data_IF_484571879540
#
_entry.id   IF_484571879540
#
_cell.length_a   1.000
_cell.length_b   1.000
_cell.length_c   1.000
_cell.angle_alpha   90.00
_cell.angle_beta   90.00
_cell.angle_gamma   90.00
#
_symmetry.space_group_name_H-M   'P 1'
#
loop_
_entity.id
_entity.type
_entity.pdbx_description
1 polymer ?
#
# COMPACT_ATOMS: atom_id res chain seq x y z
N UNK A 1 -44.66 -45.77 41.15
CA UNK A 1 -43.57 -46.25 40.00
C UNK A 1 -43.61 -45.00 39.15
N UNK A 2 -42.71 -44.31 39.19
CA UNK A 2 -41.96 -43.58 37.78
C UNK A 2 -40.71 -42.97 38.27
N UNK A 3 -39.24 -43.60 37.96
CA UNK A 3 -38.14 -43.44 37.52
C UNK A 3 -38.01 -41.92 36.53
N UNK A 4 -37.43 -40.41 37.51
CA UNK A 4 -37.41 -39.50 36.74
C UNK A 4 -35.50 -39.95 36.33
N UNK A 5 -35.25 -39.45 35.22
CA UNK A 5 -33.86 -39.63 34.71
C UNK A 5 -33.36 -38.44 34.84
N UNK A 6 -32.46 -38.13 35.30
CA UNK A 6 -31.35 -37.09 35.65
C UNK A 6 -30.45 -36.72 34.02
N UNK A 7 -31.25 -36.02 33.00
CA UNK A 7 -30.13 -35.34 32.36
C UNK A 7 -28.94 -34.32 33.18
N UNK A 8 -27.86 -33.95 32.52
CA UNK A 8 -27.15 -33.40 33.12
C UNK A 8 -26.67 -32.54 31.84
N UNK A 9 -27.45 -31.21 32.03
CA UNK A 9 -26.79 -30.45 30.60
C UNK A 9 -25.53 -29.85 30.45
N UNK A 10 -24.49 -30.21 29.76
CA UNK A 10 -23.22 -29.95 29.79
C UNK A 10 -23.68 -28.23 29.28
N UNK A 11 -23.53 -27.19 29.70
CA UNK A 11 -23.14 -26.24 29.15
C UNK A 11 -22.16 -25.62 29.00
N UNK A 12 -21.24 -26.13 27.62
CA UNK A 12 -20.78 -25.68 26.44
C UNK A 12 -20.46 -24.06 26.56
N UNK A 13 -19.73 -23.49 27.44
CA UNK A 13 -19.62 -22.04 27.89
C UNK A 13 -18.58 -21.83 26.33
N UNK A 14 -19.23 -21.41 25.19
CA UNK A 14 -18.41 -20.66 24.18
C UNK A 14 -18.21 -19.33 25.03
N UNK A 15 -16.43 -18.97 24.87
CA UNK A 15 -15.77 -18.37 25.91
C UNK A 15 -15.46 -17.41 24.12
N UNK A 16 -15.95 -16.16 24.08
CA UNK A 16 -15.95 -15.31 23.30
C UNK A 16 -14.55 -14.92 23.26
N UNK A 17 -13.30 -15.42 22.43
CA UNK A 17 -11.87 -15.67 22.50
C UNK A 17 -11.41 -14.17 22.27
N UNK A 18 -10.93 -13.69 23.35
CA UNK A 18 -10.40 -12.11 23.59
C UNK A 18 -8.80 -12.17 22.68
N UNK A 19 -9.57 -11.78 21.19
CA UNK A 19 -8.54 -11.41 20.38
C UNK A 19 -7.43 -9.83 20.89
N UNK A 20 -6.25 -10.46 21.15
CA UNK A 20 -5.66 -9.20 21.78
C UNK A 20 -5.40 -8.41 20.62
N UNK A 21 -5.53 -7.33 21.00
CA UNK A 21 -4.81 -6.36 20.30
C UNK A 21 -3.44 -6.08 20.20
N UNK A 22 -3.40 -5.77 18.75
CA UNK A 22 -1.63 -6.02 18.85
C UNK A 22 -1.17 -4.50 19.54
N UNK A 23 -0.35 -4.78 20.34
CA UNK A 23 0.44 -3.61 20.93
C UNK A 23 0.77 -2.61 19.77
N UNK A 24 0.55 -1.07 20.28
CA UNK A 24 1.43 0.19 19.09
C UNK A 24 2.84 -0.09 19.59
N UNK A 25 3.91 -0.44 19.02
CA UNK A 25 5.39 -0.32 19.66
C UNK A 25 5.60 0.91 19.67
N UNK A 26 5.20 2.48 19.63
CA UNK A 26 6.15 3.43 19.59
C UNK A 26 4.66 3.97 19.80
N UNK A 27 3.82 5.10 20.82
CA UNK A 27 3.16 5.88 20.70
C UNK A 27 2.85 6.71 19.28
N UNK A 28 3.95 7.30 18.80
CA UNK A 28 3.78 7.97 17.68
C UNK A 28 3.72 6.91 16.02
N UNK A 29 3.33 5.52 16.44
CA UNK A 29 3.51 4.67 15.18
C UNK A 29 2.07 4.25 15.35
N UNK A 30 1.11 4.70 15.92
CA UNK A 30 -0.28 5.11 15.74
C UNK A 30 -1.12 5.30 14.15
N UNK A 31 -0.90 5.97 13.71
CA UNK A 31 -1.59 6.68 12.41
C UNK A 31 -0.12 5.88 11.06
N UNK A 32 0.65 5.23 11.37
CA UNK A 32 1.11 4.63 10.20
C UNK A 32 0.36 3.31 9.34
N UNK A 33 0.23 2.87 8.77
CA UNK A 33 0.28 1.84 8.33
C UNK A 33 0.34 0.30 8.40
N UNK A 34 -0.63 -0.31 9.06
CA UNK A 34 -0.67 -1.72 10.18
C UNK A 34 0.47 -2.36 10.05
N UNK A 35 0.98 -3.07 8.27
CA UNK A 35 2.28 -4.10 8.42
C UNK A 35 3.33 -3.08 8.60
N UNK A 36 4.10 -1.80 8.50
CA UNK A 36 4.87 -1.05 9.35
C UNK A 36 4.99 -0.69 11.00
N UNK A 37 3.64 -0.91 10.77
CA UNK A 37 3.58 -1.86 12.70
C UNK A 37 4.25 -2.60 13.04
N UNK A 38 3.63 -3.61 12.49
CA UNK A 38 4.03 -5.10 12.94
C UNK A 38 5.32 -5.38 12.60
N UNK A 39 6.48 -5.25 11.47
CA UNK A 39 7.18 -5.14 11.02
C UNK A 39 7.86 -4.18 12.14
N UNK A 40 7.70 -2.93 12.47
CA UNK A 40 8.46 -2.13 13.35
C UNK A 40 8.41 -3.04 14.97
N UNK A 41 7.26 -3.78 15.49
CA UNK A 41 6.89 -4.26 16.43
C UNK A 41 8.03 -5.14 16.54
N UNK A 42 8.03 -6.76 15.54
CA UNK A 42 8.62 -7.71 15.24
C UNK A 42 10.67 -7.03 15.14
N UNK A 43 10.99 -6.55 14.73
CA UNK A 43 12.43 -5.84 15.09
C UNK A 43 12.95 -5.06 16.61
N UNK A 44 11.24 -4.57 17.08
CA UNK A 44 12.08 -3.88 18.06
C UNK A 44 12.22 -5.37 19.41
N UNK A 45 11.26 -6.29 19.45
CA UNK A 45 11.27 -7.42 19.67
C UNK A 45 12.75 -7.80 19.88
N UNK A 46 12.91 -8.28 18.68
CA UNK A 46 14.17 -8.59 18.38
C UNK A 46 15.36 -7.78 18.76
N UNK A 47 15.17 -6.41 19.61
CA UNK A 47 16.68 -5.42 19.47
C UNK A 47 17.25 -5.25 18.68
N UNK A 48 16.41 -5.09 17.61
CA UNK A 48 17.30 -4.47 16.02
C UNK A 48 16.57 -3.00 16.30
N UNK A 49 15.92 -2.79 16.67
CA UNK A 49 15.26 -1.27 16.23
C UNK A 49 14.96 -0.61 17.53
N UNK A 50 15.38 0.61 17.97
CA UNK A 50 15.23 0.92 19.36
C UNK A 50 14.29 2.54 18.54
N UNK A 51 13.84 3.53 19.25
CA UNK A 51 12.99 4.12 19.35
C UNK A 51 14.04 5.58 20.02
N UNK A 52 13.95 6.89 19.61
CA UNK A 52 14.84 7.86 20.33
C UNK A 52 14.18 7.67 22.05
N UNK A 53 15.28 8.64 22.79
CA UNK A 53 14.90 8.78 24.01
C UNK A 53 13.88 9.45 24.69
N UNK A 54 13.10 10.18 23.93
CA UNK A 54 11.88 10.71 24.25
C UNK A 54 10.38 9.63 23.97
N UNK A 55 10.67 8.48 23.67
CA UNK A 55 10.07 7.64 23.44
C UNK A 55 9.13 7.25 22.23
N UNK A 56 9.86 7.95 21.42
CA UNK A 56 9.26 8.20 19.68
C UNK A 56 9.71 7.36 18.71
N UNK A 57 9.38 6.75 17.91
CA UNK A 57 10.06 5.85 16.45
C UNK A 57 10.58 7.08 15.47
N UNK A 58 9.63 8.10 15.14
CA UNK A 58 9.51 8.86 13.59
C UNK A 58 9.25 8.22 12.77
N UNK A 59 8.57 8.04 11.90
CA UNK A 59 8.09 6.71 11.38
C UNK A 59 8.50 7.45 9.91
N UNK A 60 7.83 8.81 9.61
CA UNK A 60 7.80 9.79 8.76
C UNK A 60 9.75 10.57 8.23
N UNK A 61 10.48 9.78 9.19
CA UNK A 61 11.39 10.42 9.53
C UNK A 61 12.35 10.08 7.89
N UNK A 62 12.84 10.67 7.42
CA UNK A 62 13.69 10.02 6.17
C UNK A 62 15.03 9.64 6.81
N UNK A 63 15.87 8.43 6.75
CA UNK A 63 16.92 8.44 7.43
C UNK A 63 18.35 8.48 6.50
N UNK A 64 19.41 8.64 6.89
CA UNK A 64 20.76 8.94 5.97
C UNK A 64 20.95 7.88 6.42
N UNK A 65 22.48 7.65 5.44
CA UNK A 65 23.12 6.36 5.26
C UNK A 65 23.74 5.82 6.33
N UNK A 66 24.50 6.52 7.56
CA UNK A 66 24.95 6.12 8.74
C UNK A 66 23.90 5.68 9.20
N UNK A 67 22.89 6.01 9.62
CA UNK A 67 21.40 5.64 9.98
C UNK A 67 20.89 4.20 10.05
N UNK A 68 20.58 4.23 8.66
CA UNK A 68 20.31 2.62 7.98
C UNK A 68 21.44 1.38 8.44
N UNK A 69 22.55 2.17 8.39
CA UNK A 69 23.98 0.68 8.32
C UNK A 69 23.59 0.59 10.03
N UNK A 70 23.78 1.40 10.82
CA UNK A 70 23.79 1.50 12.39
C UNK A 70 22.02 0.05 12.25
N UNK A 71 21.02 0.48 11.55
CA UNK A 71 19.94 -0.51 12.12
C UNK A 71 20.09 -1.90 11.44
N UNK A 72 20.53 -1.78 10.57
CA UNK A 72 20.87 -3.11 9.63
C UNK A 72 22.05 -3.99 10.37
N UNK A 73 22.96 -3.38 10.97
CA UNK A 73 24.16 -3.75 11.73
C UNK A 73 23.89 -4.08 13.49
N UNK A 74 22.47 -3.47 13.43
CA UNK A 74 21.58 -3.84 14.89
C UNK A 74 21.32 -5.11 14.79
N UNK A 75 20.78 -5.45 13.58
CA UNK A 75 20.39 -6.75 13.58
C UNK A 75 21.05 -8.25 13.27
N UNK A 76 22.81 -7.81 13.70
CA UNK A 76 24.06 -8.05 13.16
C UNK A 76 24.73 -8.43 14.78
N UNK A 77 25.82 -9.66 15.20
CA UNK A 77 26.73 -9.39 15.92
C UNK A 77 28.06 -9.19 15.88
N UNK A 78 28.05 -8.83 14.60
CA UNK A 78 29.66 -8.60 14.05
C UNK A 78 29.88 -7.63 13.41
N UNK A 79 30.10 -6.18 14.62
CA UNK A 79 30.44 -4.91 14.32
C UNK A 79 31.51 -5.14 15.27
N UNK A 80 32.96 -4.58 14.36
CA UNK A 80 34.29 -5.13 15.01
C UNK A 80 34.83 -3.79 15.40
N UNK A 81 35.59 -3.53 16.35
CA UNK A 81 36.47 -1.99 16.42
C UNK A 81 37.14 -1.85 15.54
N UNK A 82 37.27 -0.04 15.04
CA UNK A 82 37.49 0.78 13.84
C UNK A 82 39.06 0.78 14.07
N UNK A 83 39.85 -0.28 13.55
CA UNK A 83 41.51 0.32 13.45
C UNK A 83 42.12 1.30 13.12
N UNK A 84 41.41 1.56 11.38
CA UNK A 84 41.66 2.76 10.38
C UNK A 84 40.49 3.63 9.89
N UNK A 85 41.11 4.70 9.39
CA UNK A 85 39.79 5.70 8.46
C UNK A 85 39.78 4.52 7.46
N UNK A 86 38.16 4.50 7.22
CA UNK A 86 37.78 3.77 5.83
C UNK A 86 37.43 4.63 4.74
N UNK A 87 36.90 5.86 4.97
CA UNK A 87 36.49 6.79 3.86
C UNK A 87 37.14 8.09 4.36
N UNK A 88 37.53 9.13 3.86
CA UNK A 88 38.07 10.25 3.79
C UNK A 88 37.33 11.00 5.13
N UNK A 89 36.49 11.10 4.44
CA UNK A 89 34.81 11.74 5.62
C UNK A 89 34.24 11.50 6.56
N UNK A 90 34.95 10.00 7.26
CA UNK A 90 34.01 9.35 8.30
C UNK A 90 35.51 9.25 9.26
N UNK A 91 35.02 10.28 10.65
CA UNK A 91 36.08 10.63 11.80
C UNK A 91 35.73 9.42 12.31
N UNK A 92 36.98 8.21 12.79
CA UNK A 92 36.65 7.07 13.29
C UNK A 92 36.39 7.16 14.96
N UNK A 93 35.81 8.60 15.24
CA UNK A 93 35.60 8.34 16.70
C UNK A 93 33.87 8.56 16.95
N UNK A 94 33.33 8.99 15.45
CA UNK A 94 32.10 8.85 15.30
C UNK A 94 30.94 8.03 15.52
N UNK A 95 30.13 8.27 16.12
CA UNK A 95 29.19 7.29 16.59
C UNK A 95 28.95 6.00 15.29
N UNK A 96 29.10 6.21 13.91
CA UNK A 96 28.45 5.80 12.96
C UNK A 96 29.73 4.96 12.30
N UNK A 97 30.90 4.92 12.65
CA UNK A 97 31.97 4.87 12.03
C UNK A 97 32.50 2.89 12.42
N UNK A 98 31.68 2.41 13.44
CA UNK A 98 32.16 1.05 13.43
C UNK A 98 31.33 0.68 12.22
N UNK A 99 29.89 1.20 12.16
CA UNK A 99 29.21 0.35 11.06
C UNK A 99 29.26 0.76 9.44
N UNK A 100 30.06 2.01 9.26
CA UNK A 100 30.33 2.24 8.05
C UNK A 100 31.87 1.80 7.54
N UNK A 101 32.56 1.73 8.48
CA UNK A 101 34.05 1.06 7.84
C UNK A 101 33.64 -1.14 8.29
N UNK A 102 32.94 -1.51 9.08
CA UNK A 102 32.20 -2.60 8.85
C UNK A 102 31.60 -3.12 7.68
N UNK A 103 30.78 -2.07 6.93
CA UNK A 103 30.10 -2.41 5.61
C UNK A 103 31.14 -1.77 4.54
N UNK A 104 32.15 -1.35 4.77
CA UNK A 104 32.99 -0.87 3.66
C UNK A 104 34.04 -2.72 3.76
N UNK A 105 34.59 -3.19 4.65
CA UNK A 105 35.03 -4.49 4.75
C UNK A 105 34.28 -5.32 3.97
N UNK A 106 33.04 -5.14 3.84
CA UNK A 106 32.08 -6.41 3.32
C UNK A 106 32.28 -6.23 1.93
N UNK A 107 32.23 -4.86 1.37
CA UNK A 107 31.88 -4.84 0.43
C UNK A 107 30.17 -3.98 0.17
N UNK A 108 29.64 -3.85 0.98
CA UNK A 108 28.40 -3.46 0.95
C UNK A 108 28.73 -2.00 0.59
N UNK A 109 29.23 -1.59 0.82
CA UNK A 109 29.50 -0.10 0.58
C UNK A 109 30.84 0.05 -0.01
N UNK A 110 31.10 0.79 -1.32
CA UNK A 110 32.29 1.02 -1.74
C UNK A 110 32.49 2.73 -1.70
N UNK A 111 31.63 3.30 -1.64
CA UNK A 111 31.75 4.98 -1.21
C UNK A 111 32.04 5.93 -2.63
N UNK A 112 31.60 6.95 -2.95
CA UNK A 112 31.38 7.41 -4.18
C UNK A 112 32.92 8.12 -4.65
N UNK A 113 33.05 8.88 -5.83
CA UNK A 113 34.03 9.39 -6.34
C UNK A 113 35.11 10.10 -5.17
N UNK A 114 36.16 9.77 -5.07
CA UNK A 114 36.73 10.68 -4.12
C UNK A 114 36.82 10.09 -2.39
N UNK A 115 36.60 8.80 -2.30
CA UNK A 115 36.69 8.25 -1.18
C UNK A 115 35.48 8.60 -0.20
N UNK A 116 34.61 8.97 -0.42
CA UNK A 116 33.86 9.78 0.30
C UNK A 116 32.78 8.43 0.54
N UNK A 117 32.06 8.64 1.69
CA UNK A 117 30.74 7.78 2.32
C UNK A 117 29.61 8.53 2.16
N UNK A 118 29.54 9.71 2.69
CA UNK A 118 28.65 10.66 3.06
C UNK A 118 27.35 10.45 3.62
N UNK A 119 28.16 10.45 5.35
CA UNK A 119 27.22 9.76 6.20
C UNK A 119 25.49 10.15 6.11
N UNK A 120 25.67 11.62 6.58
CA UNK A 120 24.55 12.58 6.88
C UNK A 120 23.59 12.85 4.93
N UNK A 121 24.06 12.41 4.14
CA UNK A 121 23.56 12.22 3.44
C UNK A 121 22.05 10.95 3.28
N UNK A 122 20.92 11.57 3.17
CA UNK A 122 19.70 10.70 2.83
C UNK A 122 19.91 9.78 2.14
N UNK A 123 19.48 8.68 2.54
CA UNK A 123 19.66 7.41 1.56
C UNK A 123 18.64 7.44 1.00
N UNK A 124 18.79 7.12 0.03
CA UNK A 124 17.88 6.58 -1.36
C UNK A 124 17.26 4.90 -1.63
N UNK A 125 15.79 4.54 -2.02
CA UNK A 125 15.58 3.23 -1.81
C UNK A 125 16.52 2.07 -2.59
N UNK A 126 17.16 2.75 -3.74
CA UNK A 126 17.95 1.70 -4.33
C UNK A 126 19.36 1.57 -3.33
N UNK A 127 19.37 2.54 -2.65
CA UNK A 127 21.24 2.68 -2.14
C UNK A 127 21.01 1.37 -0.87
N UNK A 128 19.34 1.80 0.08
CA UNK A 128 19.07 0.81 0.92
C UNK A 128 18.96 -0.72 0.72
N UNK A 129 18.22 -1.22 -0.67
CA UNK A 129 17.87 -1.95 -0.77
C UNK A 129 19.51 -2.89 -1.52
N UNK A 130 20.22 -2.14 -1.55
CA UNK A 130 21.49 -2.69 -2.22
C UNK A 130 22.30 -2.95 -0.87
N UNK A 131 22.39 -1.78 0.46
CA UNK A 131 23.02 -2.31 1.53
C UNK A 131 22.58 -3.28 2.37
N UNK A 132 21.06 -3.65 2.22
CA UNK A 132 20.06 -4.31 3.03
C UNK A 132 20.51 -6.08 2.62
N UNK A 133 20.41 -6.31 0.75
CA UNK A 133 20.72 -7.42 0.40
C UNK A 133 22.08 -8.09 0.40
N UNK A 134 23.22 -6.83 0.08
CA UNK A 134 24.55 -7.42 0.36
C UNK A 134 24.93 -7.91 2.42
N UNK A 135 24.15 -6.73 2.81
CA UNK A 135 24.50 -7.08 4.35
C UNK A 135 23.86 -8.58 5.05
N UNK A 136 22.87 -8.81 4.44
CA UNK A 136 22.30 -10.46 4.66
C UNK A 136 22.66 -11.07 3.73
N UNK A 137 23.89 -10.81 3.08
CA UNK A 137 24.52 -12.26 2.26
C UNK A 137 24.24 -12.71 0.87
N UNK A 138 23.32 -11.96 0.63
CA UNK A 138 23.27 -12.18 -0.84
C UNK A 138 24.20 -11.46 -2.10
N UNK A 139 24.82 -11.76 -2.72
CA UNK A 139 25.68 -11.55 -3.80
C UNK A 139 25.19 -11.23 -4.90
N UNK A 140 25.14 -9.88 -5.71
CA UNK A 140 24.63 -9.68 -6.93
C UNK A 140 25.35 -8.86 -7.59
N UNK A 141 25.58 -9.72 -8.88
CA UNK A 141 26.43 -9.04 -9.67
C UNK A 141 25.96 -7.41 -10.64
N UNK A 142 26.70 -6.76 -9.71
CA UNK A 142 26.33 -5.45 -10.07
C UNK A 142 27.43 -4.69 -11.73
N UNK A 143 25.94 -4.61 -12.32
CA UNK A 143 26.95 -3.79 -13.78
C UNK A 143 27.12 -2.32 -13.47
N UNK A 144 28.44 -2.02 -14.09
CA UNK A 144 28.66 -0.41 -14.33
C UNK A 144 27.52 -0.26 -14.86
N UNK A 145 27.68 1.86 -14.56
CA UNK A 145 26.86 2.54 -15.22
C UNK A 145 25.49 3.24 -14.77
N UNK A 146 24.98 3.86 -14.77
CA UNK A 146 23.86 4.38 -14.11
C UNK A 146 22.81 3.62 -13.72
N UNK A 147 22.65 2.19 -14.27
CA UNK A 147 21.37 0.78 -13.85
C UNK A 147 21.87 0.12 -13.12
N UNK A 148 23.32 0.19 -12.07
CA UNK A 148 23.87 -0.46 -10.75
C UNK A 148 22.30 -1.31 -10.28
N UNK A 149 21.72 -0.37 -10.01
CA UNK A 149 20.39 -0.79 -8.48
C UNK A 149 19.26 -1.84 -9.52
N UNK A 150 19.40 -2.03 -10.79
CA UNK A 150 18.11 -2.71 -11.79
C UNK A 150 18.05 -4.50 -11.17
N UNK A 151 19.73 -5.08 -10.80
CA UNK A 151 19.68 -6.06 -10.30
C UNK A 151 18.93 -6.35 -8.84
N UNK A 152 19.46 -5.66 -7.98
CA UNK A 152 18.75 -5.58 -6.69
C UNK A 152 17.17 -5.38 -6.71
N UNK A 153 17.05 -4.29 -7.50
CA UNK A 153 15.53 -3.70 -7.37
C UNK A 153 14.85 -5.51 -8.41
N UNK A 154 15.15 -6.06 -8.97
CA UNK A 154 14.88 -7.28 -9.57
C UNK A 154 14.57 -8.61 -8.69
N UNK A 155 15.80 -8.39 -7.73
CA UNK A 155 15.76 -9.59 -6.79
C UNK A 155 14.59 -9.48 -5.56
N UNK A 156 14.54 -7.96 -5.08
CA UNK A 156 13.13 -8.68 -4.38
C UNK A 156 12.10 -8.43 -5.04
N UNK A 157 11.86 -8.04 -6.35
CA UNK A 157 10.57 -8.73 -7.44
C UNK A 157 10.34 -10.10 -7.37
N UNK A 158 11.57 -10.65 -7.66
CA UNK A 158 11.42 -12.28 -8.33
C UNK A 158 11.34 -12.87 -6.53
N UNK A 159 11.54 -12.39 -5.42
CA UNK A 159 11.93 -12.90 -4.22
C UNK A 159 10.75 -13.12 -3.24
N UNK A 160 9.74 -11.59 -4.11
CA UNK A 160 8.21 -11.03 -3.17
C UNK A 160 9.17 -10.74 -1.65
N UNK A 161 9.69 -10.32 -1.60
CA UNK A 161 10.25 -9.83 -0.43
C UNK A 161 9.70 -8.05 -0.79
N UNK A 162 10.18 -7.55 -2.00
CA UNK A 162 8.96 -6.35 -2.01
C UNK A 162 8.39 -6.26 -3.46
N UNK A 163 7.31 -5.88 -3.81
CA UNK A 163 7.48 -5.78 -5.60
C UNK A 163 7.53 -4.51 -6.12
N UNK A 164 8.09 -4.91 -7.14
CA UNK A 164 8.74 -3.51 -7.90
C UNK A 164 7.80 -2.34 -8.26
N UNK A 165 6.62 -2.86 -8.21
CA UNK A 165 5.85 -1.31 -7.95
C UNK A 165 5.26 -0.47 -6.88
N UNK A 166 5.62 -0.83 -5.85
CA UNK A 166 5.85 -0.39 -4.44
C UNK A 166 6.72 0.55 -4.25
N UNK A 167 7.62 1.02 -4.74
CA UNK A 167 8.67 1.89 -4.86
C UNK A 167 9.74 2.83 -6.14
N UNK A 168 9.99 3.84 -5.99
CA UNK A 168 11.05 4.58 -6.56
C UNK A 168 12.16 4.46 -6.29
N UNK A 169 13.63 4.21 -7.11
CA UNK A 169 14.81 3.65 -6.80
C UNK A 169 15.28 5.02 -6.00
N UNK A 170 14.49 6.21 -6.50
CA UNK A 170 15.47 7.36 -6.34
C UNK A 170 15.05 8.38 -5.24
N UNK A 171 13.78 7.73 -4.45
CA UNK A 171 13.07 8.29 -3.72
C UNK A 171 13.90 7.94 -2.02
N UNK A 172 14.24 8.90 -1.08
CA UNK A 172 14.53 8.59 -0.19
C UNK A 172 13.01 7.50 0.45
N UNK A 173 14.44 7.18 1.52
CA UNK A 173 13.21 6.07 2.46
C UNK A 173 13.59 6.42 4.19
N UNK A 174 12.04 6.38 4.26
CA UNK A 174 11.69 6.70 5.99
C UNK A 174 12.10 5.64 6.24
N UNK A 175 11.84 5.76 7.58
CA UNK A 175 12.61 4.93 8.97
C UNK A 175 11.52 3.88 9.01
N UNK A 176 10.28 3.72 8.71
CA UNK A 176 9.09 2.96 8.83
C UNK A 176 9.11 1.99 7.78
N UNK A 177 9.75 2.32 6.51
CA UNK A 177 10.01 1.81 5.10
C UNK A 177 11.06 1.18 4.91
N UNK A 178 12.60 1.71 6.02
CA UNK A 178 13.27 0.71 6.65
C UNK A 178 13.09 -0.53 7.30
N UNK A 179 12.49 -0.04 7.93
CA UNK A 179 12.26 -1.59 9.39
C UNK A 179 11.21 -1.79 8.18
N UNK A 180 10.56 -2.13 7.27
CA UNK A 180 9.32 -3.06 6.73
C UNK A 180 10.27 -3.62 5.95
N UNK A 181 10.94 -3.04 5.50
CA UNK A 181 11.98 -3.69 4.23
C UNK A 181 13.21 -4.78 4.85
N UNK A 182 13.63 -4.05 6.09
CA UNK A 182 14.58 -4.89 6.59
C UNK A 182 14.32 -6.55 7.43
N UNK A 183 12.52 -6.26 7.76
CA UNK A 183 11.86 -7.18 8.98
C UNK A 183 11.33 -8.09 6.96
N UNK A 184 11.22 -7.86 6.12
CA UNK A 184 10.77 -8.75 5.00
C UNK A 184 12.05 -9.38 4.44
N UNK A 185 13.36 -8.74 4.35
CA UNK A 185 14.29 -9.50 4.51
C UNK A 185 14.95 -10.36 5.48
N UNK A 186 14.83 -10.23 6.69
CA UNK A 186 14.70 -11.08 7.63
C UNK A 186 14.26 -12.04 7.58
N UNK A 187 12.57 -12.30 7.23
CA UNK A 187 11.90 -13.55 7.06
C UNK A 187 12.20 -14.15 6.03
N UNK A 188 12.28 -13.31 4.98
CA UNK A 188 12.74 -14.22 3.11
C UNK A 188 14.00 -15.17 3.85
N UNK A 189 14.96 -14.83 4.88
CA UNK A 189 16.14 -15.57 5.11
C UNK A 189 15.73 -16.87 5.80
N UNK A 190 15.11 -16.30 6.67
CA UNK A 190 14.25 -17.35 7.97
C UNK A 190 13.68 -18.42 7.03
N UNK A 191 12.30 -18.05 6.25
CA UNK A 191 11.52 -19.11 5.71
C UNK A 191 11.27 -19.27 4.64
N UNK A 192 12.55 -18.69 3.90
CA UNK A 192 12.53 -18.76 2.25
C UNK A 192 11.27 -18.73 1.15
N UNK A 193 9.62 -17.85 2.09
CA UNK A 193 8.91 -18.15 1.97
C UNK A 193 8.20 -16.97 1.79
N UNK A 194 8.00 -15.81 1.40
CA UNK A 194 7.18 -14.43 0.54
C UNK A 194 6.38 -14.34 0.16
N UNK A 195 4.55 -14.86 0.47
CA UNK A 195 3.63 -14.35 -0.15
C UNK A 195 3.09 -13.14 0.58
N UNK A 196 2.65 -12.08 0.50
CA UNK A 196 2.28 -10.92 0.92
C UNK A 196 1.41 -11.16 1.72
N UNK A 197 0.82 -12.26 1.89
CA UNK A 197 -0.16 -12.76 2.81
C UNK A 197 -0.60 -11.99 4.65
N UNK A 198 -1.58 -11.94 4.78
CA UNK A 198 -2.34 -11.01 5.67
C UNK A 198 -2.42 -11.91 6.85
N UNK A 199 -2.41 -11.40 7.89
CA UNK A 199 -2.27 -12.63 9.28
C UNK A 199 -3.40 -13.44 9.32
N UNK A 200 -4.79 -13.10 8.62
CA UNK A 200 -6.28 -14.25 8.55
C UNK A 200 -5.74 -15.22 7.60
N UNK A 201 -4.81 -15.50 7.24
CA UNK A 201 -4.50 -16.79 6.54
C UNK A 201 -4.37 -17.98 7.60
N UNK A 202 -4.94 -18.96 6.91
CA UNK A 202 -4.71 -20.17 7.63
C UNK A 202 -5.56 -20.24 9.04
N UNK A 203 -6.37 -19.18 9.23
CA UNK A 203 -7.62 -18.82 10.29
C UNK A 203 -9.31 -19.25 9.55
N UNK A 204 -9.92 -19.61 10.86
CA UNK A 204 -11.48 -19.80 10.65
C UNK A 204 -12.17 -18.47 10.01
N UNK A 205 -12.70 -18.31 9.20
CA UNK A 205 -13.86 -17.60 8.46
C UNK A 205 -14.44 -17.14 10.27
N UNK A 206 -14.14 -15.61 9.95
CA UNK A 206 -15.32 -14.94 11.16
C UNK A 206 -16.51 -14.16 10.48
N UNK A 207 -17.38 -14.86 10.08
CA UNK A 207 -18.32 -13.98 9.72
C UNK A 207 -19.27 -12.48 10.23
N UNK A 208 -18.20 -11.42 10.25
CA UNK A 208 -18.64 -10.77 11.47
C UNK A 208 -19.85 -9.76 10.83
N UNK A 209 -20.68 -8.70 11.10
CA UNK A 209 -21.28 -7.57 9.99
C UNK A 209 -20.01 -6.81 9.56
N UNK A 210 -20.25 -5.94 9.02
CA UNK A 210 -19.32 -5.12 8.07
C UNK A 210 -19.72 -3.65 8.86
N UNK A 211 -19.01 -3.17 10.30
CA UNK A 211 -19.08 -2.61 11.59
C UNK A 211 -17.68 -2.48 11.39
N UNK A 212 -16.90 -1.43 11.87
CA UNK A 212 -15.81 -0.99 12.82
C UNK A 212 -15.68 0.04 13.46
N UNK A 213 -15.06 0.60 14.55
CA UNK A 213 -15.18 1.50 15.44
C UNK A 213 -13.57 2.23 14.47
N UNK A 214 -13.38 3.76 13.91
CA UNK A 214 -12.69 4.67 13.95
C UNK A 214 -12.97 5.67 14.01
N UNK A 215 -11.68 6.31 15.16
CA UNK A 215 -11.50 7.41 15.79
C UNK A 215 -12.31 7.93 16.71
N UNK A 216 -13.23 6.86 17.08
CA UNK A 216 -14.56 7.03 17.71
C UNK A 216 -15.87 6.98 17.57
N UNK A 217 -15.66 6.97 15.75
CA UNK A 217 -17.07 6.78 15.62
C UNK A 217 -17.38 5.08 14.73
N UNK A 218 -18.57 4.99 14.71
CA UNK A 218 -18.66 3.10 14.32
C UNK A 218 -19.00 3.81 12.67
N UNK A 219 -18.06 2.85 11.68
CA UNK A 219 -18.52 3.04 10.38
C UNK A 219 -18.93 1.61 9.78
N UNK A 220 -19.50 1.22 8.25
CA UNK A 220 -20.35 0.13 8.19
C UNK A 220 -19.54 0.44 6.79
N UNK A 221 -19.65 -1.26 6.20
CA UNK A 221 -18.90 -1.49 4.64
C UNK A 221 -20.05 -3.05 4.19
N UNK A 222 -20.14 -2.52 2.86
CA UNK A 222 -20.96 -4.11 2.40
C UNK A 222 -19.65 -4.43 2.46
N UNK A 223 -19.59 -6.29 1.75
CA UNK A 223 -18.67 -6.92 1.49
C UNK A 223 -19.18 -8.02 0.21
N UNK A 224 -18.35 -8.45 0.00
CA UNK A 224 -18.68 -9.43 -1.27
C UNK A 224 -17.37 -10.13 -0.78
N UNK A 225 -17.26 -11.70 -0.77
CA UNK A 225 -16.58 -12.50 -0.61
C UNK A 225 -16.33 -13.46 -1.82
N UNK A 226 -14.88 -13.59 -2.64
CA UNK A 226 -14.81 -14.95 -3.18
C UNK A 226 -15.54 -15.85 -3.01
N UNK A 227 -15.83 -16.41 -4.76
CA UNK A 227 -17.17 -17.31 -4.46
C UNK A 227 -16.12 -18.91 -4.01
N UNK A 228 -14.59 -18.80 -4.80
CA UNK A 228 -14.13 -19.71 -4.45
C UNK A 228 -13.03 -19.90 -3.32
N UNK A 229 -13.28 -18.72 -2.35
CA UNK A 229 -12.60 -18.19 -1.29
C UNK A 229 -11.44 -19.64 -0.70
N UNK A 230 -10.34 -19.75 -0.24
CA UNK A 230 -9.33 -20.28 0.36
C UNK A 230 -9.10 -19.81 1.79
N UNK A 231 -9.13 -20.10 2.96
CA UNK A 231 -8.75 -19.76 3.93
C UNK A 231 -6.20 -19.40 4.01
N UNK A 232 -6.02 -20.04 2.88
CA UNK A 232 -4.53 -20.25 2.39
C UNK A 232 -3.99 -19.86 1.80
N UNK A 233 -5.25 -19.70 0.52
CA UNK A 233 -4.63 -18.92 -0.98
C UNK A 233 -4.98 -17.64 -0.60
N UNK A 234 -4.21 -16.68 -0.55
CA UNK A 234 -4.40 -14.72 -0.66
C UNK A 234 -5.71 -14.51 -1.38
N UNK A 235 -6.14 -13.61 -1.66
CA UNK A 235 -7.12 -13.23 -2.97
C UNK A 235 -6.70 -11.88 -2.40
N UNK A 236 -7.12 -11.70 -3.77
CA UNK A 236 -7.01 -9.99 -3.85
C UNK A 236 -8.34 -9.22 -3.09
N UNK A 237 -7.57 -7.59 -2.85
CA UNK A 237 -8.76 -7.17 -2.08
C UNK A 237 -9.03 -5.57 -2.82
N UNK A 238 -10.54 -5.43 -2.92
CA UNK A 238 -11.23 -4.06 -3.77
C UNK A 238 -11.58 -3.52 -2.88
N UNK A 239 -11.16 -2.18 -2.50
CA UNK A 239 -12.19 -1.01 -1.77
C UNK A 239 -13.02 -0.08 -2.93
N UNK A 240 -14.22 -0.07 -3.19
CA UNK A 240 -14.72 0.70 -4.13
C UNK A 240 -15.83 1.88 -3.28
N UNK A 241 -15.53 2.59 -3.86
CA UNK A 241 -15.69 3.80 -3.03
C UNK A 241 -17.59 4.79 -3.57
N UNK A 242 -18.03 4.78 -2.77
CA UNK A 242 -19.63 5.51 -3.20
C UNK A 242 -19.11 7.44 -4.25
N UNK A 243 -20.13 7.90 -4.69
CA UNK A 243 -20.12 9.22 -4.88
C UNK A 243 -20.93 9.77 -3.99
N UNK A 244 -20.95 11.26 -4.18
CA UNK A 244 -21.72 12.04 -3.16
C UNK A 244 -23.64 11.84 -2.74
N UNK A 245 -24.10 11.10 -3.68
CA UNK A 245 -25.95 10.71 -3.93
C UNK A 245 -26.17 9.30 -3.97
N UNK A 246 -25.06 8.20 -3.59
CA UNK A 246 -25.54 6.96 -3.82
C UNK A 246 -24.95 6.31 -2.33
N UNK A 247 -25.75 5.61 -1.75
CA UNK A 247 -25.13 4.59 -0.73
C UNK A 247 -24.14 3.01 -1.04
N UNK A 248 -23.06 2.89 -0.38
CA UNK A 248 -22.59 2.05 -0.77
C UNK A 248 -23.74 0.55 -1.33
N UNK A 249 -24.63 0.18 -0.80
CA UNK A 249 -25.52 -0.68 -1.24
C UNK A 249 -25.79 -0.20 -2.67
N UNK A 250 -26.34 1.00 -2.92
CA UNK A 250 -26.10 1.65 -4.23
C UNK A 250 -25.74 1.34 -5.12
N UNK A 251 -24.40 2.05 -4.94
CA UNK A 251 -23.41 1.66 -5.84
C UNK A 251 -22.68 0.04 -6.27
N UNK A 252 -22.60 -1.09 -5.09
CA UNK A 252 -22.51 -2.43 -5.13
C UNK A 252 -23.03 -2.74 -6.59
N UNK A 253 -24.81 -2.61 -6.46
CA UNK A 253 -25.55 -3.07 -7.66
C UNK A 253 -25.13 -2.55 -9.00
N UNK A 254 -24.28 -1.17 -9.15
CA UNK A 254 -24.66 -0.60 -10.69
C UNK A 254 -23.19 -0.68 -10.67
N UNK A 255 -21.98 -0.92 -10.02
CA UNK A 255 -20.57 -1.16 -10.47
C UNK A 255 -20.29 -2.59 -11.12
N UNK A 256 -20.71 -2.89 -10.86
CA UNK A 256 -20.85 -4.87 -11.74
C UNK A 256 -19.51 -5.79 -10.93
N UNK A 257 -18.66 -4.69 -10.29
CA UNK A 257 -17.09 -5.74 -9.97
C UNK A 257 -18.03 -7.04 -9.24
N UNK A 258 -18.92 -7.22 -8.18
CA UNK A 258 -19.35 -8.70 -7.57
C UNK A 258 -19.41 -9.73 -8.57
N UNK A 259 -19.67 -9.22 -9.98
CA UNK A 259 -19.81 -10.40 -10.99
C UNK A 259 -18.14 -9.99 -11.81
N UNK A 260 -17.66 -8.98 -12.20
CA UNK A 260 -16.18 -8.84 -12.72
C UNK A 260 -15.19 -9.60 -11.91
N UNK A 261 -15.19 -9.26 -10.84
CA UNK A 261 -13.72 -9.53 -9.97
C UNK A 261 -14.02 -10.91 -9.18
N UNK A 262 -14.72 -12.09 -9.23
CA UNK A 262 -15.12 -13.18 -8.30
C UNK A 262 -14.45 -13.80 -7.87
N UNK A 263 -12.98 -13.59 -8.15
CA UNK A 263 -11.77 -13.94 -7.41
C UNK A 263 -11.15 -13.30 -6.32
N UNK A 264 -11.84 -11.92 -6.19
CA UNK A 264 -11.50 -10.93 -5.27
C UNK A 264 -12.41 -10.82 -3.76
N UNK A 265 -12.06 -10.19 -2.68
CA UNK A 265 -12.99 -9.20 -2.03
C UNK A 265 -13.10 -8.05 -2.19
N UNK A 266 -14.55 -7.65 -2.16
CA UNK A 266 -14.51 -6.43 -2.51
C UNK A 266 -15.59 -5.58 -1.49
N UNK A 267 -14.97 -5.03 -0.80
CA UNK A 267 -15.54 -4.14 0.02
C UNK A 267 -16.35 -2.52 -0.43
N UNK A 268 -17.70 -2.54 0.13
CA UNK A 268 -17.88 -1.02 -0.12
C UNK A 268 -18.26 -0.81 1.32
N UNK A 269 -17.27 0.89 1.30
CA UNK A 269 -17.58 1.69 2.46
C UNK A 269 -18.13 2.29 2.38
N UNK A 270 -19.16 2.71 3.63
CA UNK A 270 -19.90 3.70 3.71
C UNK A 270 -19.64 4.79 4.41
N UNK A 271 -19.54 6.42 3.47
CA UNK A 271 -18.77 7.62 3.88
C UNK A 271 -19.95 8.07 4.24
N UNK A 272 -19.14 9.16 5.24
CA UNK A 272 -20.24 9.83 6.49
C UNK A 272 -21.00 10.91 5.79
N UNK A 273 -22.65 10.89 6.13
CA UNK A 273 -23.73 11.33 6.01
C UNK A 273 -23.89 12.85 6.55
N UNK A 274 -23.82 13.67 5.87
CA UNK A 274 -24.24 15.16 6.00
C UNK A 274 -26.26 15.13 6.60
N UNK A 275 -26.73 16.27 7.14
CA UNK A 275 -27.82 16.05 7.79
C UNK A 275 -28.65 15.96 6.45
N UNK A 276 -28.33 16.95 5.05
CA UNK A 276 -28.65 16.86 3.94
C UNK A 276 -28.65 15.53 2.78
N UNK A 277 -28.54 14.24 3.80
CA UNK A 277 -28.84 13.07 3.13
C UNK A 277 -27.63 12.73 1.51
N UNK A 278 -26.43 14.12 1.81
CA UNK A 278 -25.53 13.93 1.12
C UNK A 278 -24.12 13.34 1.94
N UNK A 279 -23.56 12.71 1.51
CA UNK A 279 -22.28 11.72 1.63
C UNK A 279 -21.14 12.64 1.39
N UNK A 280 -20.07 12.40 2.22
CA UNK A 280 -18.25 13.07 2.27
C UNK A 280 -17.55 12.21 2.53
N UNK A 281 -16.62 12.09 1.79
CA UNK A 281 -15.18 11.52 1.93
C UNK A 281 -14.14 12.03 2.67
N UNK A 282 -14.21 12.99 3.50
CA UNK A 282 -13.41 14.19 4.03
C UNK A 282 -14.24 15.41 4.90
N UNK A 283 -14.01 15.75 5.79
CA UNK A 283 -14.74 16.38 6.93
C UNK A 283 -14.27 17.84 6.63
N UNK A 284 -14.98 18.83 7.22
CA UNK A 284 -14.46 20.54 7.59
C UNK A 284 -13.48 20.01 8.20
N UNK A 285 -12.28 21.12 7.76
CA UNK A 285 -10.95 20.86 8.34
C UNK A 285 -9.75 20.37 7.93
N UNK A 286 -10.40 18.98 7.12
CA UNK A 286 -9.18 18.19 6.59
C UNK A 286 -8.16 18.97 5.84
N UNK A 287 -7.16 18.40 6.07
CA UNK A 287 -5.79 19.02 5.54
C UNK A 287 -5.36 18.30 4.33
N UNK A 288 -5.44 18.82 3.08
CA UNK A 288 -5.48 17.62 2.09
C UNK A 288 -4.49 16.37 1.98
N UNK A 289 -3.60 16.16 2.57
CA UNK A 289 -2.67 14.90 3.03
C UNK A 289 -2.89 14.55 4.20
N UNK A 290 -4.15 14.36 4.99
CA UNK A 290 -4.36 14.14 6.16
C UNK A 290 -6.39 13.89 6.19
N UNK A 291 -7.02 13.76 4.89
CA UNK A 291 -8.46 13.22 5.17
C UNK A 291 -8.61 12.37 6.47
N UNK A 292 -9.40 12.10 7.17
CA UNK A 292 -9.84 11.43 8.30
C UNK A 292 -10.31 10.15 7.85
N UNK A 293 -10.86 9.94 6.47
CA UNK A 293 -11.56 8.73 5.87
C UNK A 293 -9.99 8.11 5.27
N UNK A 294 -8.78 8.38 5.30
CA UNK A 294 -7.62 7.76 5.03
C UNK A 294 -7.85 6.79 6.19
N UNK A 295 -8.03 7.02 7.49
CA UNK A 295 -7.90 6.43 8.96
C UNK A 295 -9.10 5.08 9.02
N UNK A 296 -10.39 5.59 8.05
CA UNK A 296 -11.50 4.41 8.12
C UNK A 296 -10.49 3.36 6.87
N UNK A 297 -9.96 3.80 5.40
CA UNK A 297 -9.38 2.94 4.55
C UNK A 297 -8.81 2.41 5.64
N UNK A 298 -7.60 2.79 5.80
CA UNK A 298 -6.53 1.58 6.99
C UNK A 298 -7.11 1.02 7.92
N UNK A 299 -7.58 0.90 8.47
CA UNK A 299 -8.82 0.46 9.67
C UNK A 299 -9.47 -0.92 8.98
N UNK A 300 -10.38 -0.62 8.03
CA UNK A 300 -11.12 -1.25 7.06
C UNK A 300 -9.91 -2.60 6.50
N UNK A 301 -8.87 -1.95 5.84
CA UNK A 301 -8.09 -2.95 5.22
C UNK A 301 -7.09 -3.79 6.24
N UNK A 302 -6.75 -3.45 7.47
CA UNK A 302 -6.51 -3.96 8.34
C UNK A 302 -7.27 -4.96 9.46
N UNK A 303 -8.31 -4.35 9.52
CA UNK A 303 -9.71 -5.33 10.00
C UNK A 303 -10.04 -6.62 8.96
N UNK A 304 -9.87 -6.38 7.81
CA UNK A 304 -10.06 -7.49 6.77
C UNK A 304 -8.92 -8.40 6.67
N UNK A 305 -7.78 -7.70 6.66
CA UNK A 305 -6.58 -8.62 6.96
C UNK A 305 -6.35 -9.61 8.28
N UNK A 306 -6.92 -9.26 8.79
CA UNK A 306 -7.16 -9.74 10.31
C UNK A 306 -8.08 -11.04 10.31
N UNK A 307 -9.35 -10.84 9.50
CA UNK A 307 -10.61 -11.86 9.29
C UNK A 307 -9.69 -12.64 7.93
N UNK A 308 -9.44 -12.52 7.27
CA UNK A 308 -9.51 -13.12 5.63
C UNK A 308 -7.66 -13.19 5.33
N UNK A 309 -7.97 -14.20 4.30
CA UNK A 309 -6.70 -14.33 3.67
C UNK A 309 -6.58 -13.72 2.27
N UNK A 310 -5.90 -12.21 2.76
CA UNK A 310 -5.78 -10.98 1.63
C UNK A 310 -3.91 -11.14 1.02
N UNK A 311 -4.26 -10.84 0.15
CA UNK A 311 -3.10 -10.56 -0.68
C UNK A 311 -2.86 -9.02 -0.33
N UNK A 312 -1.81 -8.54 0.32
CA UNK A 312 -1.27 -7.31 0.63
C UNK A 312 -0.43 -6.52 -0.41
N UNK A 313 -0.35 -7.16 -1.45
CA UNK A 313 0.18 -6.89 -2.68
C UNK A 313 -0.79 -6.39 -3.84
N UNK A 314 -1.65 -7.01 -3.08
CA UNK A 314 -3.04 -6.90 -4.72
C UNK A 314 -4.17 -6.04 -3.44
N UNK A 315 -3.70 -4.65 -3.11
CA UNK A 315 -4.94 -3.79 -2.83
C UNK A 315 -4.90 -2.60 -3.97
N UNK A 316 -6.57 -3.10 -4.21
CA UNK A 316 -6.92 -2.18 -5.32
C UNK A 316 -8.06 -1.16 -5.33
N UNK A 317 -8.42 0.09 -5.54
CA UNK A 317 -9.31 1.05 -5.18
C UNK A 317 -9.97 1.11 -6.20
N UNK A 318 -11.14 1.86 -6.29
CA UNK A 318 -12.53 2.23 -7.34
C UNK A 318 -13.31 2.90 -6.56
N UNK A 319 -13.95 3.75 -7.54
CA UNK A 319 -15.13 4.22 -7.31
C UNK A 319 -15.53 5.83 -8.54
N UNK A 320 -16.38 6.07 -8.08
CA UNK A 320 -17.28 7.24 -9.12
C UNK A 320 -17.33 8.64 -8.98
N UNK A 321 -17.02 9.34 -9.54
CA UNK A 321 -17.71 10.75 -8.39
C UNK A 321 -16.73 10.93 -7.75
N UNK A 322 -17.32 11.73 -6.28
CA UNK A 322 -16.52 11.74 -5.13
C UNK A 322 -15.99 10.74 -4.74
N UNK A 323 -16.34 9.20 -5.08
CA UNK A 323 -15.86 7.81 -4.44
C UNK A 323 -14.65 8.14 -5.52
N UNK A 324 -14.47 8.25 -6.85
CA UNK A 324 -13.42 8.74 -7.96
C UNK A 324 -12.40 9.40 -7.34
N UNK A 325 -12.78 10.75 -7.05
CA UNK A 325 -11.63 11.72 -5.95
C UNK A 325 -11.22 10.80 -4.87
N UNK A 326 -11.71 10.34 -3.69
CA UNK A 326 -11.53 9.49 -2.60
C UNK A 326 -10.44 8.17 -3.05
N UNK A 327 -10.91 7.63 -4.46
CA UNK A 327 -9.62 6.86 -4.92
C UNK A 327 -8.47 7.17 -5.31
N UNK A 328 -8.39 8.03 -5.96
CA UNK A 328 -7.05 8.64 -6.64
C UNK A 328 -6.35 9.15 -5.25
N UNK A 329 -7.32 9.73 -4.26
CA UNK A 329 -6.86 10.68 -3.13
C UNK A 329 -5.54 9.15 -2.25
N UNK A 330 -6.80 8.29 -1.88
CA UNK A 330 -6.17 7.00 -1.51
C UNK A 330 -4.87 6.34 -1.77
N UNK A 331 -4.98 6.17 -3.08
CA UNK A 331 -4.20 5.76 -4.05
C UNK A 331 -3.29 6.54 -4.26
N UNK A 332 -2.68 8.02 -3.55
CA UNK A 332 -1.67 8.90 -3.79
C UNK A 332 -1.31 8.96 -2.13
N UNK A 333 -2.24 9.46 -1.43
CA UNK A 333 -1.32 8.91 0.34
C UNK A 333 -0.73 7.48 0.34
N UNK A 334 -1.67 6.46 0.06
CA UNK A 334 -1.34 5.49 -0.18
C UNK A 334 -0.54 5.07 -1.35
N UNK A 335 0.19 4.99 -2.23
CA UNK A 335 0.85 4.97 -3.14
C UNK A 335 1.84 3.72 -2.44
N UNK A 336 2.18 3.17 -2.19
CA UNK A 336 3.51 2.31 -1.29
C UNK A 336 2.49 1.32 -1.12
N UNK A 337 1.00 0.63 -0.79
CA UNK A 337 0.30 0.39 -0.39
C UNK A 337 -0.43 -0.64 -1.58
N UNK A 338 -1.39 0.68 -2.10
CA UNK A 338 -2.42 0.61 -3.29
C UNK A 338 -1.44 0.24 -4.71
N UNK A 339 -1.69 -0.81 -4.74
CA UNK A 339 -1.38 -2.21 -6.24
C UNK A 339 -1.77 -1.08 -7.39
N UNK A 340 -3.10 -0.55 -7.68
CA UNK A 340 -4.02 0.26 -8.22
C UNK A 340 -5.10 1.02 -7.85
N UNK A 341 -5.19 1.88 -8.62
CA UNK A 341 -6.68 2.73 -8.38
C UNK A 341 -7.27 2.79 -10.16
N UNK A 342 -8.69 2.57 -9.71
CA UNK A 342 -9.78 2.77 -10.90
C UNK A 342 -10.73 4.16 -10.92
N UNK A 343 -10.50 5.25 -11.54
CA UNK A 343 -12.11 6.49 -11.45
C UNK A 343 -12.49 6.26 -12.38
N UNK A 344 -14.29 6.99 -12.44
CA UNK A 344 -14.83 7.45 -13.06
C UNK A 344 -15.17 9.06 -12.73
N UNK A 345 -14.84 9.98 -13.57
CA UNK A 345 -15.24 11.09 -13.38
C UNK A 345 -15.07 11.55 -11.72
N UNK A 346 -14.15 11.41 -11.37
CA UNK A 346 -13.13 11.72 -10.21
C UNK A 346 -11.83 12.26 -10.67
N UNK A 347 -11.54 13.20 -9.56
CA UNK A 347 -10.26 13.82 -9.71
C UNK A 347 -9.47 13.71 -8.45
N UNK A 348 -8.02 14.19 -8.18
CA UNK A 348 -7.73 14.39 -6.80
C UNK A 348 -7.15 15.86 -7.04
N UNK A 349 -6.93 16.01 -5.42
CA UNK A 349 -6.09 17.61 -4.74
C UNK A 349 -5.16 17.43 -4.38
N UNK A 350 -4.75 15.86 -4.36
CA UNK A 350 -3.55 15.70 -3.45
C UNK A 350 -2.21 15.62 -4.67
N UNK A 351 -1.28 16.25 -4.27
CA UNK A 351 -0.46 16.49 -5.26
C UNK A 351 1.20 15.52 -4.23
N UNK A 352 0.82 15.23 -3.52
CA UNK A 352 2.25 14.79 -2.42
C UNK A 352 1.82 13.55 -2.30
N UNK A 353 2.25 11.85 -3.46
CA UNK A 353 2.08 10.99 -3.33
C UNK A 353 3.11 10.35 -2.54
N UNK A 354 2.87 9.07 -1.67
CA UNK A 354 3.40 8.41 -0.62
C UNK A 354 4.05 7.25 -1.80
N UNK A 355 4.21 6.51 -2.60
CA UNK A 355 4.76 6.21 -4.20
C UNK A 355 3.89 5.79 -5.07
N UNK A 356 4.55 5.27 -6.34
CA UNK A 356 3.76 5.04 -7.53
C UNK A 356 2.73 3.85 -7.05
N UNK A 357 1.96 4.19 -8.16
CA UNK A 357 0.57 2.97 -8.63
C UNK A 357 -0.39 2.87 -9.70
N UNK A 358 -0.69 1.73 -10.48
CA UNK A 358 -1.04 1.88 -11.59
C UNK A 358 -2.77 2.42 -11.65
N UNK A 359 -2.57 3.24 -12.14
CA UNK A 359 -4.35 4.27 -12.43
C UNK A 359 -4.72 4.02 -13.74
N UNK A 360 -6.44 3.75 -13.62
CA UNK A 360 -7.06 3.76 -14.77
C UNK A 360 -8.20 4.80 -14.50
N UNK A 361 -7.62 5.53 -15.51
CA UNK A 361 -8.88 7.00 -15.02
C UNK A 361 -9.71 7.32 -16.58
N UNK A 362 -11.06 7.33 -16.16
CA UNK A 362 -12.05 7.54 -17.30
C UNK A 362 -12.98 8.52 -17.00
N UNK A 363 -12.92 9.42 -17.61
CA UNK A 363 -14.01 10.96 -17.82
C UNK A 363 -14.33 11.15 -19.03
N UNK A 364 -15.73 11.67 -18.66
CA UNK A 364 -16.39 11.89 -20.14
C UNK A 364 -15.98 13.59 -19.79
N UNK A 365 -15.31 14.33 -21.10
CA UNK A 365 -15.29 15.74 -21.58
C UNK A 365 -16.47 16.76 -21.68
N UNK A 366 -18.07 15.74 -21.78
CA UNK A 366 -18.63 16.79 -21.50
C UNK A 366 -19.82 16.38 -20.22
N UNK A 367 -19.11 15.82 -19.24
CA UNK A 367 -19.43 16.18 -17.79
C UNK A 367 -19.24 17.13 -17.00
N UNK A 368 -20.35 17.82 -16.49
CA UNK A 368 -20.42 19.26 -16.08
C UNK A 368 -20.43 19.73 -14.40
N UNK A 369 -20.87 17.90 -13.79
CA UNK A 369 -21.03 18.03 -12.38
C UNK A 369 -19.31 17.53 -12.02
N UNK A 370 -18.43 16.88 -12.52
CA UNK A 370 -16.85 16.93 -12.39
C UNK A 370 -16.15 17.41 -13.15
N UNK A 371 -14.84 17.72 -13.12
CA UNK A 371 -14.13 18.78 -13.76
C UNK A 371 -13.10 18.12 -14.32
N UNK A 372 -13.48 17.46 -15.96
CA UNK A 372 -12.68 17.06 -16.59
C UNK A 372 -10.99 17.38 -16.58
N UNK A 373 -11.04 18.74 -16.74
CA UNK A 373 -9.48 19.34 -16.26
C UNK A 373 -8.82 19.06 -15.29
N UNK A 374 -9.35 19.38 -14.39
CA UNK A 374 -9.00 18.77 -12.74
C UNK A 374 -8.26 16.42 -12.76
N UNK A 375 -9.00 16.23 -13.65
CA UNK A 375 -8.54 14.95 -13.86
C UNK A 375 -7.43 14.62 -14.57
N UNK A 376 -7.37 15.40 -15.73
CA UNK A 376 -5.99 15.57 -16.42
C UNK A 376 -5.26 16.08 -15.85
N UNK A 377 -5.38 16.87 -14.67
CA UNK A 377 -4.00 17.03 -13.62
C UNK A 377 -4.22 15.92 -12.69
N UNK A 378 -4.88 15.37 -12.37
CA UNK A 378 -4.66 14.12 -12.23
C UNK A 378 -3.94 12.91 -12.55
N UNK A 379 -4.61 12.75 -14.11
CA UNK A 379 -3.46 11.82 -14.86
C UNK A 379 -1.41 12.47 -15.04
N UNK A 380 -1.42 13.42 -15.07
CA UNK A 380 -0.58 14.33 -15.50
C UNK A 380 0.35 14.09 -14.14
N UNK A 381 -0.04 14.41 -12.78
CA UNK A 381 0.61 13.76 -11.42
C UNK A 381 1.06 12.35 -11.12
N UNK A 382 -0.16 11.18 -11.91
CA UNK A 382 0.25 9.95 -12.36
C UNK A 382 1.29 9.30 -13.00
N UNK A 383 1.22 9.80 -14.08
CA UNK A 383 2.84 9.62 -15.22
C UNK A 383 3.73 10.53 -14.43
N UNK A 384 3.74 11.73 -13.75
CA UNK A 384 5.20 11.83 -13.32
C UNK A 384 5.72 11.70 -12.08
N UNK A 385 4.57 10.72 -11.22
CA UNK A 385 4.78 9.47 -9.98
C UNK A 385 5.19 8.49 -10.31
N UNK A 386 4.76 8.33 -11.27
CA UNK A 386 4.66 6.59 -12.14
C UNK A 386 6.17 6.92 -13.03
N UNK A 387 6.50 7.87 -13.15
CA UNK A 387 8.32 8.10 -14.23
C UNK A 387 7.44 7.46 -15.46
N UNK A 388 6.63 7.84 -16.30
CA UNK A 388 6.19 7.06 -17.37
C UNK A 388 6.76 8.43 -18.45
N UNK A 389 6.83 7.74 -19.50
CA UNK A 389 6.77 8.20 -21.53
C UNK A 389 5.86 10.11 -20.92
N UNK A 390 6.44 10.13 -21.87
CA UNK A 390 5.12 11.69 -22.17
C UNK A 390 4.51 11.12 -23.31
N UNK A 391 4.35 10.23 -24.34
CA UNK A 391 4.02 9.69 -25.54
C UNK A 391 3.44 8.78 -24.80
N UNK A 392 2.18 8.55 -25.68
CA UNK A 392 1.17 7.37 -25.38
C UNK A 392 0.66 6.84 -26.54
N UNK A 393 0.29 5.57 -26.33
CA UNK A 393 -0.27 4.31 -27.40
C UNK A 393 -1.46 4.23 -27.24
N UNK A 394 -2.35 4.03 -28.13
CA UNK A 394 -3.84 3.77 -28.09
C UNK A 394 -3.85 2.05 -27.50
N UNK A 395 -4.99 2.15 -26.51
CA UNK A 395 -5.59 1.09 -25.64
C UNK A 395 -7.16 1.02 -25.63
N UNK A 396 -7.02 -0.70 -26.43
CA UNK A 396 -8.92 -0.71 -26.39
C UNK A 396 -8.70 -1.63 -24.97
N UNK A 397 -9.83 -0.54 -24.47
CA UNK A 397 -10.35 -1.64 -22.79
C UNK A 397 -11.51 -1.47 -22.95
N UNK A 398 -12.52 -3.12 -23.96
CA UNK A 398 -13.47 -3.47 -24.20
C UNK A 398 -13.89 -2.60 -24.83
N UNK A 399 -15.61 -1.58 -24.68
CA UNK A 399 -15.77 -0.23 -24.94
C UNK A 399 -15.38 0.82 -24.95
N UNK A 400 -14.38 1.18 -23.85
CA UNK A 400 -13.81 1.90 -23.78
C UNK A 400 -12.75 2.36 -24.67
N UNK A 401 -12.31 3.11 -25.53
CA UNK A 401 -11.04 3.53 -26.53
C UNK A 401 -10.24 4.84 -25.37
N UNK A 402 -9.07 3.90 -24.95
CA UNK A 402 -7.86 4.40 -23.57
C UNK A 402 -6.42 5.08 -24.32
N UNK A 403 -6.02 5.49 -23.85
CA UNK A 403 -4.52 5.74 -24.08
C UNK A 403 -3.75 5.18 -23.03
N UNK A 404 -2.54 4.68 -23.10
CA UNK A 404 -1.60 3.94 -22.36
C UNK A 404 -0.43 4.34 -21.92
N UNK A 405 0.53 4.97 -21.22
CA UNK A 405 1.15 5.20 -21.03
C UNK A 405 2.96 4.30 -20.32
N UNK A 406 3.34 3.60 -21.39
CA UNK A 406 4.21 2.89 -20.95
C UNK A 406 5.49 2.66 -21.72
N UNK A 407 6.52 2.19 -21.34
CA UNK A 407 6.67 1.36 -19.88
C UNK A 407 6.77 2.83 -18.78
N UNK A 408 6.13 2.98 -17.88
CA UNK A 408 6.54 3.41 -16.84
C UNK A 408 7.43 2.64 -15.83
N UNK A 409 7.77 3.47 -14.86
CA UNK A 409 8.57 2.96 -14.01
C UNK A 409 8.10 1.96 -13.10
N UNK A 410 8.65 0.73 -12.59
CA UNK A 410 8.21 -0.30 -12.21
C UNK A 410 6.39 -1.00 -12.25
N UNK A 411 6.29 -1.41 -13.43
CA UNK A 411 5.11 -1.68 -13.57
C UNK A 411 3.68 -0.95 -13.46
N UNK A 412 4.05 0.21 -13.07
CA UNK A 412 2.93 0.93 -12.39
C UNK A 412 2.08 1.98 -14.12
N UNK A 413 1.58 1.09 -14.96
CA UNK A 413 0.97 1.73 -16.00
C UNK A 413 0.20 2.76 -15.87
N UNK A 414 -0.46 3.98 -16.75
CA UNK A 414 -1.28 5.17 -16.52
C UNK A 414 -2.26 4.56 -18.02
N UNK A 415 -3.51 4.31 -17.78
CA UNK A 415 -4.50 4.15 -18.62
C UNK A 415 -5.11 5.33 -18.73
N UNK A 416 -5.30 6.77 -19.80
CA UNK A 416 -6.32 7.93 -19.90
C UNK A 416 -7.52 7.21 -20.79
N UNK A 417 -8.82 7.08 -19.77
CA UNK A 417 -10.08 6.64 -21.04
C UNK A 417 -11.17 8.05 -21.32
N UNK A 418 -10.44 8.56 -21.93
CA UNK A 418 -11.83 9.48 -22.05
C UNK A 418 -13.30 8.59 -22.95
N UNK A 419 -14.29 8.74 -22.34
CA UNK A 419 -15.03 8.31 -23.27
C UNK A 419 -16.50 9.10 -23.51
N UNK A 420 -17.62 8.95 -24.49
CA UNK A 420 -18.64 9.88 -24.99
C UNK A 420 -19.79 8.76 -24.63
N UNK A 421 -20.14 8.43 -23.82
CA UNK A 421 -21.24 8.15 -23.20
C UNK A 421 -21.72 8.91 -22.55
N UNK A 422 -22.80 10.07 -23.36
CA UNK A 422 -23.36 10.72 -22.95
C UNK A 422 -24.81 10.92 -22.03
N UNK A 423 -25.29 9.44 -22.12
CA UNK A 423 -26.62 8.84 -21.92
C UNK A 423 -26.20 7.60 -20.90
N UNK A 424 -27.63 7.81 -20.02
CA UNK A 424 -27.88 7.00 -18.89
C UNK A 424 -28.38 5.61 -19.95
N UNK A 425 -28.50 4.59 -19.32
CA UNK A 425 -29.57 3.41 -19.88
C UNK A 425 -31.02 3.32 -19.54
N UNK A 426 -31.17 4.63 -19.36
CA UNK A 426 -33.08 4.78 -19.74
C UNK A 426 -32.72 6.23 -20.92
N UNK A 427 -31.77 6.41 -21.20
CA UNK A 427 -31.70 7.53 -22.63
C UNK A 427 -31.88 8.92 -22.13
N UNK A 428 -31.44 9.21 -21.04
CA UNK A 428 -31.62 10.66 -20.17
C UNK A 428 -29.97 11.01 -20.49
N UNK A 429 -30.13 12.11 -20.98
CA UNK A 429 -28.61 12.63 -20.69
C UNK A 429 -27.66 13.19 -19.56
N UNK A 430 -26.79 12.04 -19.32
CA UNK A 430 -26.10 12.01 -17.84
C UNK A 430 -24.66 11.71 -18.28
N UNK A 431 -23.66 12.71 -18.92
CA UNK A 431 -22.17 12.47 -19.13
C UNK A 431 -21.78 12.26 -17.99
N UNK A 432 -22.22 12.39 -16.46
CA UNK A 432 -21.47 11.72 -15.67
C UNK A 432 -21.86 10.60 -15.38
N UNK A 433 -21.48 9.54 -15.95
CA UNK A 433 -22.46 8.10 -15.63
C UNK A 433 -21.02 7.43 -15.53
N UNK A 434 -21.45 5.80 -15.34
CA UNK A 434 -20.61 4.84 -15.01
C UNK A 434 -20.50 4.12 -16.64
N UNK A 435 -19.50 3.85 -16.89
CA UNK A 435 -19.58 3.74 -18.61
C UNK A 435 -19.70 1.80 -18.69
N UNK A 436 -20.38 1.74 -19.46
CA UNK A 436 -20.78 0.14 -19.50
C UNK A 436 -19.61 -0.80 -20.03
N UNK A 437 -19.88 -1.76 -18.84
CA UNK A 437 -18.89 -3.07 -18.81
C UNK A 437 -17.40 -2.66 -18.19
N UNK A 438 -17.86 -1.03 -17.40
CA UNK A 438 -16.66 -0.82 -16.59
C UNK A 438 -16.23 -1.48 -15.66
N UNK A 439 -16.83 -2.16 -14.85
CA UNK A 439 -16.59 -3.37 -13.82
C UNK A 439 -15.92 -4.65 -14.21
N UNK A 440 -15.97 -4.99 -15.70
CA UNK A 440 -15.33 -5.82 -16.17
C UNK A 440 -13.92 -4.89 -16.50
N UNK A 441 -14.40 -4.00 -17.28
CA UNK A 441 -12.70 -2.94 -17.40
C UNK A 441 -11.42 -3.10 -16.46
N UNK A 442 -12.10 -2.48 -15.22
CA UNK A 442 -12.02 -2.57 -13.69
C UNK A 442 -11.02 -4.13 -13.71
N UNK A 443 -11.71 -5.15 -13.43
CA UNK A 443 -11.40 -6.47 -13.17
C UNK A 443 -10.08 -6.74 -14.11
N UNK A 444 -10.58 -6.76 -15.44
CA UNK A 444 -9.14 -7.23 -16.46
C UNK A 444 -8.25 -6.02 -16.08
N UNK A 445 -7.93 -4.58 -15.97
CA UNK A 445 -7.00 -4.01 -15.57
C UNK A 445 -6.49 -4.38 -14.15
N UNK A 446 -6.65 -4.41 -13.23
CA UNK A 446 -6.15 -5.06 -11.79
C UNK A 446 -5.78 -6.51 -12.16
N UNK A 447 -6.41 -7.26 -12.86
CA UNK A 447 -6.12 -8.90 -12.90
C UNK A 447 -4.67 -8.70 -14.34
N UNK A 448 -4.55 -7.72 -14.97
CA UNK A 448 -3.10 -7.61 -15.61
C UNK A 448 -1.95 -7.07 -14.82
N UNK A 449 -2.45 -6.73 -13.76
CA UNK A 449 -0.75 -6.34 -12.47
C UNK A 449 -0.46 -7.13 -11.71
N UNK A 450 -0.90 -8.54 -11.94
CA UNK A 450 -0.20 -9.61 -11.37
C UNK A 450 1.18 -10.20 -11.80
#
# INVERSE_FOLDING_TARGET
>A
MRRMFRFALVSFLCFPGIVAAATVPFPDTEGTWFRYRESIAALQERGILEGYPDGTFRPKQTLNRAELLKIIFKGRSDVVPVQRRCFSDVNPDAWYAPYVCAAQRRGIVQGYSGGVFRPEQPVNTAEAVKMMLLAYGRQIDEPDGEHWYVPYTASLDETGILARSSYLPWSPLSRERAADLLYRVLRYDEDRTLLSRSAGCGTAYAAAPGTLQVQGRQRTYELNVPKQYQIDMPAPLILAFHGRTNSAAQVRAYYGLDRAASDAFIAYPAAMQHDTGTYHWSDPGDRAGELRDIAYFDALVEDMANRYCIDLDRIFVAGHSLGGWFANSVACIRGDVVRASASVGGSSVITECAGPSAALIAHNPNDRMASFTASELTRDLRLEVNACPADASPAQLRSLQCVQYVPCSAGNPVLWCPHEQDYDPRGNYYPHTWPTDFGDTIARFFASLD
#
